data_IF_818610630606
#
_entry.id   IF_818610630606
#
_cell.length_a   1.000
_cell.length_b   1.000
_cell.length_c   1.000
_cell.angle_alpha   90.00
_cell.angle_beta   90.00
_cell.angle_gamma   90.00
#
_symmetry.space_group_name_H-M   'P 1'
#
loop_
_entity.id
_entity.type
_entity.pdbx_description
1 polymer ?
#
# COMPACT_ATOMS: atom_id res chain seq x y z
N UNK A 1 -12.90 -31.36 -5.83
CA UNK A 1 -14.07 -30.73 -5.82
C UNK A 1 -13.42 -29.10 -5.57
N UNK A 2 -12.88 -28.48 -6.37
CA UNK A 2 -13.02 -26.65 -6.19
C UNK A 2 -14.21 -26.28 -5.74
N UNK A 3 -14.15 -25.79 -4.48
CA UNK A 3 -15.05 -25.14 -3.79
C UNK A 3 -15.30 -23.61 -4.53
N UNK A 4 -16.68 -23.21 -4.46
CA UNK A 4 -16.39 -22.19 -5.68
C UNK A 4 -16.49 -20.62 -4.90
N UNK A 5 -15.06 -20.48 -5.00
CA UNK A 5 -14.48 -19.51 -3.90
C UNK A 5 -15.10 -18.26 -4.66
N UNK A 6 -15.83 -17.21 -3.45
CA UNK A 6 -15.97 -15.73 -4.07
C UNK A 6 -14.88 -14.95 -3.42
N UNK A 7 -14.39 -14.29 -4.71
CA UNK A 7 -13.33 -13.17 -4.74
C UNK A 7 -14.35 -12.13 -4.07
N UNK A 8 -13.66 -11.30 -2.57
CA UNK A 8 -14.39 -9.96 -2.36
C UNK A 8 -13.10 -9.04 -2.96
N UNK A 9 -13.30 -7.97 -3.84
CA UNK A 9 -12.74 -6.82 -4.56
C UNK A 9 -13.13 -5.86 -3.57
N UNK A 10 -12.15 -5.23 -2.19
CA UNK A 10 -11.85 -4.27 -1.68
C UNK A 10 -11.54 -3.09 -2.29
N UNK A 11 -12.36 -1.96 -2.22
CA UNK A 11 -12.15 -0.40 -2.91
C UNK A 11 -12.77 0.62 -2.05
N UNK A 12 -12.28 1.66 -2.49
CA UNK A 12 -12.66 2.67 -1.52
C UNK A 12 -11.30 3.36 -0.70
N UNK A 13 -12.08 3.71 0.84
CA UNK A 13 -11.20 3.89 2.04
C UNK A 13 -11.34 5.46 2.08
N UNK A 14 -10.21 5.92 2.85
CA UNK A 14 -10.32 7.55 3.37
C UNK A 14 -9.01 8.19 2.79
N UNK A 15 -8.16 7.76 2.19
CA UNK A 15 -7.08 7.64 1.76
C UNK A 15 -7.38 9.14 0.47
N UNK A 16 -6.40 9.89 0.48
CA UNK A 16 -6.40 11.22 -0.68
C UNK A 16 -6.74 10.49 -2.60
N UNK A 17 -6.24 9.06 -2.31
CA UNK A 17 -6.58 8.28 -3.59
C UNK A 17 -7.90 7.02 -3.48
N UNK A 18 -8.91 7.59 -2.97
CA UNK A 18 -9.73 7.31 -2.95
C UNK A 18 -10.84 6.42 -4.37
N UNK A 19 -10.82 7.54 -5.28
CA UNK A 19 -11.26 7.80 -6.55
C UNK A 19 -10.93 7.19 -7.25
N UNK A 20 -9.22 6.75 -7.26
CA UNK A 20 -8.24 5.66 -8.27
C UNK A 20 -8.48 4.30 -7.34
N UNK A 21 -8.92 3.94 -5.86
CA UNK A 21 -9.22 2.84 -5.50
C UNK A 21 -11.08 2.66 -6.00
N UNK A 22 -11.34 3.15 -6.15
CA UNK A 22 -12.82 2.72 -6.77
C UNK A 22 -12.87 2.34 -8.13
N UNK A 23 -12.54 3.74 -8.65
CA UNK A 23 -12.06 2.64 -10.19
C UNK A 23 -11.02 1.24 -10.47
N UNK A 24 -10.43 1.17 -9.64
CA UNK A 24 -9.15 0.19 -9.91
C UNK A 24 -9.85 -1.12 -9.44
N UNK A 25 -10.99 -1.19 -8.21
CA UNK A 25 -11.20 -2.12 -7.59
C UNK A 25 -13.11 -2.25 -8.76
N UNK A 26 -13.76 -1.77 -9.46
CA UNK A 26 -14.50 -1.83 -10.55
C UNK A 26 -14.32 -2.29 -11.57
N UNK A 27 -12.85 -2.20 -12.23
CA UNK A 27 -12.23 -2.85 -13.58
C UNK A 27 -12.02 -4.21 -12.73
N UNK A 28 -10.99 -3.92 -11.70
CA UNK A 28 -10.70 -5.68 -11.03
C UNK A 28 -12.12 -6.71 -10.96
N UNK A 29 -13.07 -6.27 -10.77
CA UNK A 29 -14.66 -6.61 -10.33
C UNK A 29 -15.24 -7.30 -12.03
N UNK A 30 -15.18 -6.01 -12.84
CA UNK A 30 -15.62 -6.51 -13.73
C UNK A 30 -14.91 -7.75 -14.44
N UNK A 31 -13.75 -7.62 -14.70
CA UNK A 31 -12.58 -8.64 -14.81
C UNK A 31 -13.20 -9.96 -14.47
N UNK A 32 -13.17 -9.99 -13.24
CA UNK A 32 -13.73 -11.21 -12.29
C UNK A 32 -14.85 -11.88 -13.21
N UNK A 33 -16.24 -11.10 -13.46
CA UNK A 33 -17.51 -11.41 -13.80
C UNK A 33 -17.56 -11.76 -15.37
N UNK A 34 -16.56 -11.22 -16.31
CA UNK A 34 -16.29 -11.38 -17.90
C UNK A 34 -15.81 -12.84 -17.62
N UNK A 35 -14.82 -13.19 -16.56
CA UNK A 35 -14.04 -14.37 -16.17
C UNK A 35 -14.82 -15.55 -16.34
N UNK A 36 -16.14 -15.36 -15.90
CA UNK A 36 -17.08 -16.14 -15.14
C UNK A 36 -16.49 -16.56 -13.95
N UNK A 37 -15.59 -15.73 -12.80
CA UNK A 37 -15.73 -16.59 -11.99
C UNK A 37 -16.23 -15.66 -10.68
N UNK A 38 -16.69 -16.25 -9.81
CA UNK A 38 -17.61 -15.63 -8.49
C UNK A 38 -16.64 -14.30 -7.74
N UNK A 39 -16.98 -13.09 -8.13
CA UNK A 39 -16.87 -12.24 -7.11
C UNK A 39 -18.07 -11.14 -6.77
N UNK A 40 -17.50 -10.34 -5.55
CA UNK A 40 -18.28 -9.14 -5.14
C UNK A 40 -17.42 -8.03 -5.15
N UNK A 41 -17.79 -6.90 -5.06
CA UNK A 41 -17.13 -5.26 -5.35
C UNK A 41 -17.31 -5.33 -3.57
N UNK A 42 -16.79 -4.73 -3.14
CA UNK A 42 -17.43 -4.29 -1.69
C UNK A 42 -16.05 -3.18 -1.45
N UNK A 43 -16.86 -1.80 -1.66
CA UNK A 43 -16.66 -0.40 -1.36
C UNK A 43 -16.29 0.09 -0.11
N UNK A 44 -15.61 0.18 0.62
CA UNK A 44 -15.63 0.40 1.97
C UNK A 44 -15.51 2.05 2.14
N UNK A 45 -15.53 2.58 3.39
CA UNK A 45 -15.40 3.75 3.87
C UNK A 45 -14.41 4.29 4.26
N UNK A 46 -13.59 3.31 5.06
CA UNK A 46 -12.62 3.26 5.86
C UNK A 46 -12.60 1.68 6.49
N UNK A 47 -11.27 2.01 7.46
CA UNK A 47 -10.87 0.36 7.88
C UNK A 47 -12.07 0.25 8.81
N UNK A 48 -12.75 0.84 9.42
CA UNK A 48 -14.08 0.38 10.08
C UNK A 48 -15.29 -0.21 9.91
N UNK A 49 -14.92 0.40 9.02
CA UNK A 49 -16.39 -0.47 7.86
C UNK A 49 -16.05 -1.61 7.07
N UNK A 50 -14.77 -1.25 6.60
CA UNK A 50 -13.91 -2.85 6.47
C UNK A 50 -14.07 -3.85 7.65
N UNK A 51 -13.80 -3.40 8.45
CA UNK A 51 -13.36 -4.42 9.80
C UNK A 51 -14.93 -4.94 10.38
N UNK A 52 -16.23 -4.06 10.67
CA UNK A 52 -17.40 -4.37 10.46
C UNK A 52 -18.08 -5.98 9.78
N UNK A 53 -17.34 -5.85 8.59
CA UNK A 53 -17.56 -6.55 7.51
C UNK A 53 -16.56 -7.90 7.07
N UNK A 54 -16.08 -8.00 7.86
CA UNK A 54 -15.00 -9.15 7.70
C UNK A 54 -15.23 -10.86 7.38
N UNK A 55 -16.69 -10.91 8.35
CA UNK A 55 -17.53 -11.93 8.40
C UNK A 55 -17.71 -12.33 6.71
N UNK A 56 -18.05 -11.49 5.95
CA UNK A 56 -18.19 -12.01 4.40
C UNK A 56 -17.10 -11.87 3.57
N UNK A 57 -16.05 -11.92 3.93
CA UNK A 57 -14.89 -12.44 3.08
C UNK A 57 -14.28 -13.86 3.66
N UNK A 58 -14.29 -14.45 1.85
CA UNK A 58 -13.76 -15.65 1.88
C UNK A 58 -12.24 -15.50 1.45
N UNK A 59 -12.17 -14.69 0.62
CA UNK A 59 -10.24 -14.46 0.13
C UNK A 59 -10.52 -12.51 -0.45
N UNK A 60 -9.59 -12.15 -0.17
CA UNK A 60 -9.99 -10.50 -0.66
C UNK A 60 -8.89 -10.28 -1.92
N UNK A 61 -9.36 -9.27 -2.55
CA UNK A 61 -8.72 -8.64 -3.53
C UNK A 61 -8.64 -7.36 -2.55
N UNK A 62 -7.35 -6.51 -2.78
CA UNK A 62 -6.96 -5.37 -2.23
C UNK A 62 -6.38 -4.50 -3.66
N UNK A 63 -7.70 -3.64 -3.97
CA UNK A 63 -7.61 -2.66 -4.65
C UNK A 63 -7.79 -1.20 -4.23
N UNK A 64 -7.49 -1.00 -2.40
CA UNK A 64 -7.36 0.16 -1.86
C UNK A 64 -5.72 0.84 -2.59
N UNK A 65 -5.79 2.13 -2.27
CA UNK A 65 -4.52 2.97 -2.41
C UNK A 65 -4.93 3.99 -1.50
N UNK A 66 -3.35 4.04 -1.26
CA UNK A 66 -2.94 5.11 0.09
C UNK A 66 -3.04 4.48 1.28
N UNK A 67 -2.50 5.55 1.98
CA UNK A 67 -2.92 5.19 3.76
C UNK A 67 -2.93 3.20 4.24
N UNK A 68 -4.24 3.27 4.80
CA UNK A 68 -4.31 1.98 5.47
C UNK A 68 -4.21 0.41 4.62
N UNK A 69 -4.18 1.08 3.07
CA UNK A 69 -4.43 0.02 2.19
C UNK A 69 -3.24 -0.35 1.60
N UNK A 70 -1.99 0.08 1.73
CA UNK A 70 -0.15 0.30 1.18
C UNK A 70 0.00 -0.06 2.64
N UNK A 71 0.19 0.45 3.82
CA UNK A 71 1.23 0.86 4.47
C UNK A 71 1.24 -0.27 5.68
N UNK A 72 0.35 -1.52 5.30
CA UNK A 72 0.02 -2.74 6.24
C UNK A 72 -1.05 -2.57 7.11
N UNK A 73 -1.81 -1.79 7.25
CA UNK A 73 -2.90 -2.16 8.47
C UNK A 73 -3.35 -2.95 7.86
N UNK A 74 -4.61 -2.62 7.13
CA UNK A 74 -5.48 -3.65 6.02
C UNK A 74 -4.58 -4.81 5.86
N UNK A 75 -3.89 -5.08 5.27
CA UNK A 75 -3.12 -6.53 5.43
C UNK A 75 -2.98 -7.24 7.08
N UNK A 76 -2.64 -6.55 7.92
CA UNK A 76 -2.29 -6.77 9.25
C UNK A 76 -4.13 -7.51 9.77
N UNK A 77 -4.92 -6.63 9.12
CA UNK A 77 -6.31 -6.97 9.93
C UNK A 77 -7.04 -8.06 9.00
N UNK A 78 -6.92 -8.29 8.05
CA UNK A 78 -7.53 -9.87 7.05
C UNK A 78 -6.28 -10.92 7.84
N UNK A 79 -5.09 -10.61 7.92
CA UNK A 79 -3.96 -11.62 8.59
C UNK A 79 -4.16 -12.26 9.64
N UNK A 80 -5.08 -11.17 11.03
CA UNK A 80 -5.11 -11.67 12.22
C UNK A 80 -6.60 -12.20 12.30
N UNK A 81 -7.65 -11.86 11.26
CA UNK A 81 -8.54 -12.70 11.14
C UNK A 81 -8.56 -13.84 9.98
N UNK A 82 -7.68 -14.56 9.58
CA UNK A 82 -6.87 -15.58 8.54
C UNK A 82 -7.63 -15.46 6.95
N UNK A 83 -7.92 -13.91 6.38
CA UNK A 83 -8.98 -14.24 5.52
C UNK A 83 -7.87 -14.22 4.29
N UNK A 84 -7.05 -15.16 3.57
CA UNK A 84 -6.03 -15.05 2.51
C UNK A 84 -6.31 -13.90 1.78
N UNK A 85 -5.45 -13.14 0.90
CA UNK A 85 -5.38 -11.37 0.32
C UNK A 85 -4.57 -11.65 -0.48
N UNK A 86 -4.67 -10.88 -1.78
CA UNK A 86 -3.27 -10.23 -2.53
C UNK A 86 -2.18 -9.36 -1.90
N UNK A 87 -1.41 -9.45 -2.82
CA UNK A 87 0.15 -8.30 -2.55
C UNK A 87 0.78 -8.76 -1.16
N UNK A 88 1.91 -8.40 -0.87
CA UNK A 88 2.04 -7.99 -0.04
C UNK A 88 2.16 -7.96 1.58
N UNK A 89 2.92 -9.16 2.39
CA UNK A 89 2.07 -8.98 3.97
C UNK A 89 2.68 -7.94 4.96
N UNK A 90 2.23 -7.52 5.74
CA UNK A 90 1.83 -6.21 6.77
C UNK A 90 3.35 -6.05 6.65
N UNK A 91 4.05 -6.15 7.27
CA UNK A 91 5.47 -5.89 7.06
C UNK A 91 6.15 -5.57 5.75
N UNK A 92 5.99 -6.61 5.40
CA UNK A 92 6.51 -5.73 3.25
C UNK A 92 5.76 -4.45 3.07
N UNK A 93 4.70 -4.30 3.02
CA UNK A 93 3.75 -3.47 2.90
C UNK A 93 4.51 -2.15 3.38
N UNK A 94 4.39 -1.99 4.47
CA UNK A 94 5.04 -0.81 5.88
C UNK A 94 6.16 -0.64 5.12
N UNK A 95 7.32 -1.52 5.17
CA UNK A 95 8.91 -1.33 4.43
C UNK A 95 9.06 -0.66 3.67
N UNK A 96 7.63 -0.82 1.93
CA UNK A 96 7.75 -0.39 0.92
C UNK A 96 7.37 0.55 0.99
N UNK A 97 6.24 1.31 2.32
CA UNK A 97 6.07 2.86 2.13
C UNK A 97 6.53 3.60 2.60
N UNK A 98 7.77 3.33 3.42
CA UNK A 98 9.19 3.80 3.92
C UNK A 98 9.95 3.70 3.33
N UNK A 99 10.44 4.80 2.45
CA UNK A 99 11.50 4.95 1.26
C UNK A 99 12.86 4.82 2.33
N UNK A 100 13.47 5.18 3.79
CA UNK A 100 14.66 4.98 4.55
C UNK A 100 14.65 3.62 4.45
N UNK A 101 13.63 2.98 4.98
CA UNK A 101 13.45 1.33 5.74
C UNK A 101 13.99 0.64 3.91
N UNK A 102 13.27 0.98 3.57
CA UNK A 102 13.30 0.24 1.76
C UNK A 102 14.83 0.25 1.66
N UNK A 103 15.59 1.56 1.53
CA UNK A 103 16.86 2.32 1.30
C UNK A 103 17.75 1.26 1.95
N UNK A 104 17.19 1.06 3.29
CA UNK A 104 18.20 0.26 3.96
C UNK A 104 18.00 -1.59 3.65
N UNK A 105 17.04 -1.46 3.66
CA UNK A 105 17.10 -3.62 3.40
C UNK A 105 17.47 -3.93 1.77
N UNK A 106 17.80 -2.83 0.88
CA UNK A 106 18.09 -2.81 -0.72
C UNK A 106 19.43 -3.02 -0.22
N UNK A 107 19.85 -2.02 0.23
CA UNK A 107 21.76 -1.69 0.76
C UNK A 107 21.78 -2.57 1.22
N UNK A 108 21.46 -3.65 2.18
CA UNK A 108 21.96 -5.00 2.98
C UNK A 108 22.08 -5.94 2.03
N UNK A 109 21.14 -6.30 1.64
CA UNK A 109 20.81 -6.66 0.24
C UNK A 109 21.68 -6.78 -0.95
N UNK A 110 23.12 -5.54 -0.54
CA UNK A 110 23.26 -5.51 -2.34
C UNK A 110 22.82 -5.09 -3.11
N UNK A 111 21.80 -4.09 -3.62
CA UNK A 111 21.01 -4.11 -4.18
C UNK A 111 21.38 -2.06 -4.37
N UNK A 112 21.85 -1.51 -5.17
CA UNK A 112 21.97 -0.29 -5.29
C UNK A 112 20.75 0.71 -5.32
N UNK A 113 20.86 1.62 -4.75
CA UNK A 113 19.91 2.51 -4.88
C UNK A 113 20.77 4.14 -5.02
N UNK A 114 19.82 5.02 -4.99
CA UNK A 114 19.98 6.45 -5.17
C UNK A 114 21.20 6.89 -3.77
N UNK A 115 21.90 7.82 -4.19
CA UNK A 115 22.69 8.47 -2.48
C UNK A 115 21.45 9.70 -2.17
N UNK A 116 21.19 9.72 -0.67
CA UNK A 116 20.41 10.43 -0.27
C UNK A 116 20.91 10.87 1.13
N UNK A 117 20.27 12.06 1.12
CA UNK A 117 20.53 12.49 2.53
C UNK A 117 19.22 12.68 3.43
N UNK A 118 18.86 12.65 4.81
CA UNK A 118 17.55 12.60 5.14
C UNK A 118 16.98 14.21 5.95
N UNK A 119 16.30 14.69 5.92
CA UNK A 119 15.83 15.98 6.92
C UNK A 119 15.18 15.54 8.11
N UNK A 120 15.12 15.62 9.24
CA UNK A 120 14.55 15.40 10.31
C UNK A 120 14.89 16.60 11.46
N UNK A 121 13.79 17.71 10.85
CA UNK A 121 14.08 18.92 11.75
C UNK A 121 14.64 19.85 12.20
N UNK A 122 16.24 19.95 11.62
CA UNK A 122 17.30 20.32 12.10
C UNK A 122 17.08 21.83 11.36
N UNK A 123 18.03 22.79 11.58
CA UNK A 123 17.97 24.25 10.74
C UNK A 123 18.06 24.11 9.17
N UNK A 124 16.98 24.32 8.56
CA UNK A 124 16.84 24.27 6.82
C UNK A 124 17.81 25.02 6.12
N UNK A 125 18.65 26.08 6.78
CA UNK A 125 19.89 26.53 6.18
C UNK A 125 20.87 26.00 6.02
N UNK A 126 21.20 25.64 7.59
CA UNK A 126 22.44 24.48 7.79
C UNK A 126 22.19 23.06 6.87
N UNK A 127 20.55 22.42 6.57
CA UNK A 127 20.44 21.40 5.84
C UNK A 127 20.72 21.61 4.51
N UNK A 128 20.11 22.75 3.91
CA UNK A 128 20.57 23.02 2.50
C UNK A 128 22.00 23.20 2.08
N UNK A 129 22.77 23.69 3.08
CA UNK A 129 23.91 23.64 2.66
C UNK A 129 24.65 22.59 2.93
N UNK A 130 24.14 21.86 3.72
CA UNK A 130 25.21 20.01 3.70
C UNK A 130 24.51 19.60 2.82
N UNK A 131 22.95 19.50 2.20
CA UNK A 131 22.95 19.05 0.70
C UNK A 131 23.84 19.80 -0.55
N UNK A 132 23.84 21.07 -0.80
CA UNK A 132 24.91 21.45 -1.40
C UNK A 132 26.23 21.25 -1.35
N UNK A 133 26.71 21.04 -0.57
CA UNK A 133 27.88 20.36 0.05
C UNK A 133 28.18 18.75 -0.77
N UNK A 134 27.13 17.99 -0.62
CA UNK A 134 27.28 16.63 -0.96
C UNK A 134 26.90 16.39 -2.08
N UNK A 135 25.57 17.25 -2.42
CA UNK A 135 25.10 16.83 -4.20
C UNK A 135 25.60 17.46 -4.93
N UNK A 136 25.63 17.65 -6.35
CA UNK A 136 25.28 17.96 -7.75
C UNK A 136 24.01 18.19 -7.86
N UNK A 137 23.16 19.22 -8.24
CA UNK A 137 22.17 19.98 -8.57
C UNK A 137 22.07 19.05 -10.27
N UNK A 138 20.85 18.58 -10.75
CA UNK A 138 19.93 18.42 -9.81
C UNK A 138 19.63 17.70 -8.52
N UNK A 139 18.80 17.86 -7.52
CA UNK A 139 18.23 16.90 -6.66
C UNK A 139 16.82 16.73 -6.69
N UNK A 140 16.64 15.85 -6.05
CA UNK A 140 15.18 15.73 -5.91
C UNK A 140 14.80 15.25 -4.03
N UNK A 141 14.04 16.14 -4.02
CA UNK A 141 13.40 16.28 -2.41
C UNK A 141 11.84 15.44 -2.92
N UNK A 142 11.87 14.50 -1.56
CA UNK A 142 10.62 13.42 -1.43
C UNK A 142 10.18 12.95 0.45
N UNK A 143 9.03 13.33 0.33
CA UNK A 143 8.34 12.78 1.83
C UNK A 143 8.86 11.27 1.99
N UNK A 144 9.24 10.93 2.82
CA UNK A 144 9.58 9.64 2.95
C UNK A 144 8.54 8.46 3.41
N UNK A 145 7.66 8.26 3.59
CA UNK A 145 6.56 7.85 3.41
C UNK A 145 5.26 8.30 2.61
N UNK A 146 3.76 7.89 2.47
CA UNK A 146 3.04 8.24 2.28
C UNK A 146 1.88 8.05 2.71
#
# INVERSE_FOLDING_TARGET
MYTSTTVTVISGGDSSERIVSLSSGRQVYEAFREGGRPAVLMEIDDINDLASRLDEIEVAFIALHGGDGEDGTVQQLLQDHGIPYTGSGPSASAIGMDKLATKKVLIEAGITVPHAMNYSGEDMAQFADKVMKEFSLPVVVKAQGQ
#
